data_IF_968354095698
#
_entry.id   IF_968354095698
#
_cell.length_a   1.000
_cell.length_b   1.000
_cell.length_c   1.000
_cell.angle_alpha   90.00
_cell.angle_beta   90.00
_cell.angle_gamma   90.00
#
_symmetry.space_group_name_H-M   'P 1'
#
loop_
_entity.id
_entity.type
_entity.pdbx_description
1 polymer ?
#
# COMPACT_ATOMS: atom_id res chain seq x y z
N UNK A 1 15.47 2.06 -7.00
CA UNK A 1 14.60 0.45 -7.33
C UNK A 1 13.60 1.07 -7.00
N UNK A 2 12.21 0.18 -8.18
CA UNK A 2 10.88 -0.20 -7.83
C UNK A 2 10.61 -0.77 -6.35
N UNK A 3 9.40 -0.65 -6.11
CA UNK A 3 8.92 -0.72 -4.63
C UNK A 3 7.84 -1.86 -5.21
N UNK A 4 7.62 -3.26 -4.20
CA UNK A 4 6.73 -3.98 -4.23
C UNK A 4 5.28 -4.07 -5.04
N UNK A 5 4.70 -2.94 -4.76
CA UNK A 5 3.30 -2.34 -5.12
C UNK A 5 3.37 -1.55 -6.49
N UNK A 6 4.35 -0.79 -6.77
CA UNK A 6 4.66 -0.28 -8.44
C UNK A 6 4.22 -2.01 -9.08
N UNK A 7 5.15 -2.97 -8.69
CA UNK A 7 5.59 -4.13 -9.17
C UNK A 7 4.59 -5.37 -9.76
N UNK A 8 3.23 -5.11 -8.59
CA UNK A 8 2.02 -5.45 -8.40
C UNK A 8 1.65 -4.64 -9.33
N UNK A 9 1.47 -3.73 -9.06
CA UNK A 9 0.38 -3.16 -10.01
C UNK A 9 1.17 -2.78 -11.65
N UNK A 10 2.13 -2.97 -11.91
CA UNK A 10 2.73 -3.05 -13.14
C UNK A 10 2.65 -1.22 -13.76
N UNK A 11 3.07 -0.85 -12.65
CA UNK A 11 3.20 1.17 -12.64
C UNK A 11 4.71 1.61 -12.48
N UNK A 12 4.78 2.54 -13.15
CA UNK A 12 6.37 3.22 -13.09
C UNK A 12 6.47 3.77 -11.59
N UNK A 13 7.71 3.38 -11.50
CA UNK A 13 8.05 3.47 -9.51
C UNK A 13 9.39 4.91 -9.45
N UNK A 14 8.53 5.73 -9.02
CA UNK A 14 9.84 7.24 -8.65
C UNK A 14 10.16 7.19 -8.01
N UNK A 15 11.10 7.88 -7.14
CA UNK A 15 11.51 8.74 -5.75
C UNK A 15 10.45 8.94 -4.78
N UNK A 16 9.65 9.77 -5.41
CA UNK A 16 7.92 10.61 -4.65
C UNK A 16 6.63 8.79 -4.76
N UNK A 17 7.66 7.82 -5.01
CA UNK A 17 6.47 6.56 -4.83
C UNK A 17 5.71 6.82 -3.91
N UNK A 18 4.44 7.55 -3.77
CA UNK A 18 3.58 7.38 -2.74
C UNK A 18 2.83 5.91 -2.30
N UNK A 19 3.24 4.66 -3.00
CA UNK A 19 2.82 3.09 -2.40
C UNK A 19 4.17 3.07 -1.66
N UNK A 20 5.50 4.15 -1.57
CA UNK A 20 6.73 2.80 -1.23
C UNK A 20 6.79 3.28 0.88
N UNK A 21 5.94 4.30 1.19
CA UNK A 21 5.93 4.76 2.65
C UNK A 21 4.72 3.55 3.13
N UNK A 22 3.47 2.90 2.43
CA UNK A 22 2.55 2.44 2.46
C UNK A 22 2.73 0.73 2.91
N UNK A 23 3.79 0.52 2.34
CA UNK A 23 4.58 -0.55 2.28
C UNK A 23 5.40 -1.29 3.01
N UNK A 24 6.07 0.01 3.45
CA UNK A 24 7.41 0.08 4.58
C UNK A 24 7.44 -0.76 5.79
N UNK A 25 6.00 -0.66 5.89
CA UNK A 25 5.86 -1.03 7.36
C UNK A 25 5.37 -2.68 7.48
N UNK A 26 5.58 -3.03 6.10
CA UNK A 26 5.38 -5.16 6.19
C UNK A 26 6.60 -5.35 5.75
N UNK A 27 6.93 -6.35 6.78
CA UNK A 27 8.68 -6.89 6.40
C UNK A 27 8.91 -7.68 5.13
N UNK A 28 7.43 -8.56 4.47
CA UNK A 28 7.90 -9.49 3.48
C UNK A 28 7.92 -8.58 2.31
N UNK A 29 8.55 -9.00 1.22
CA UNK A 29 8.07 -8.49 -0.28
C UNK A 29 6.69 -9.45 -0.62
N UNK A 30 6.54 -10.56 -0.31
CA UNK A 30 5.28 -11.31 -0.57
C UNK A 30 3.75 -10.74 0.17
N UNK A 31 4.21 -10.40 1.57
CA UNK A 31 3.31 -9.51 2.38
C UNK A 31 3.09 -8.48 1.52
N UNK A 32 3.65 -7.64 1.03
CA UNK A 32 3.70 -6.36 0.67
C UNK A 32 2.99 -6.17 -0.70
N UNK A 33 3.40 -7.64 -1.70
CA UNK A 33 2.69 -7.93 -2.71
C UNK A 33 1.17 -8.13 -2.90
N UNK A 34 0.59 -9.48 -1.50
CA UNK A 34 -0.58 -9.72 -1.50
C UNK A 34 -1.66 -8.45 -0.57
N UNK A 35 -0.98 -7.57 0.30
CA UNK A 35 -1.37 -6.33 0.57
C UNK A 35 -2.15 -5.62 -0.59
N UNK A 36 -0.64 -5.52 -1.65
CA UNK A 36 -1.19 -4.62 -2.84
C UNK A 36 -2.36 -5.22 -4.01
N UNK A 37 -1.84 -6.56 -3.94
CA UNK A 37 -3.21 -7.66 -4.60
C UNK A 37 -4.55 -6.84 -4.21
N UNK A 38 -4.77 -7.05 -2.64
CA UNK A 38 -6.05 -7.39 -2.19
C UNK A 38 -6.49 -5.76 -2.65
N UNK A 39 -5.74 -4.75 -1.90
CA UNK A 39 -6.14 -3.42 -1.71
C UNK A 39 -6.82 -2.80 -3.53
N UNK A 40 -6.00 -3.28 -4.23
CA UNK A 40 -6.07 -2.74 -5.24
C UNK A 40 -7.02 -3.83 -6.04
N UNK A 41 -7.58 -4.72 -5.95
CA UNK A 41 -8.86 -5.40 -6.51
C UNK A 41 -10.08 -4.31 -5.90
N UNK A 42 -10.10 -4.27 -4.79
CA UNK A 42 -11.30 -3.90 -4.05
C UNK A 42 -11.32 -2.02 -4.35
N UNK A 43 -10.02 -1.28 -3.95
CA UNK A 43 -10.13 0.02 -5.02
C UNK A 43 -10.55 0.34 -6.46
N UNK A 44 -10.12 -0.68 -7.17
CA UNK A 44 -9.54 -1.03 -8.37
C UNK A 44 -7.92 0.28 -8.54
N UNK A 45 -7.91 0.31 -9.58
CA UNK A 45 -6.21 1.54 -9.89
C UNK A 45 -6.71 2.34 -9.53
N UNK A 46 -7.72 3.04 -10.20
CA UNK A 46 -7.91 4.52 -9.52
C UNK A 46 -8.32 4.93 -8.84
N UNK A 47 -9.01 4.07 -8.12
CA UNK A 47 -9.46 4.49 -6.81
C UNK A 47 -8.48 4.10 -5.85
N UNK A 48 -7.75 3.40 -5.95
CA UNK A 48 -6.57 3.20 -5.16
C UNK A 48 -5.65 4.61 -5.37
N UNK A 49 -4.95 4.78 -5.79
CA UNK A 49 -4.47 5.92 -6.13
C UNK A 49 -4.95 7.44 -5.89
N UNK A 50 -6.50 7.37 -5.92
CA UNK A 50 -7.23 9.07 -5.43
C UNK A 50 -7.20 8.41 -4.15
N UNK A 51 -7.31 7.20 -3.43
CA UNK A 51 -7.31 7.39 -1.93
C UNK A 51 -6.10 7.72 -1.23
N UNK A 52 -4.90 6.91 -2.25
CA UNK A 52 -3.77 7.34 -1.50
C UNK A 52 -3.21 9.17 -1.55
N UNK A 53 -3.72 9.29 -2.92
CA UNK A 53 -3.21 11.24 -2.62
C UNK A 53 -4.03 11.62 -2.14
N UNK A 54 -5.39 11.42 -1.35
CA UNK A 54 -6.33 11.99 -1.11
C UNK A 54 -5.87 12.03 0.69
N UNK A 55 -5.28 11.40 1.11
CA UNK A 55 -4.66 11.45 2.62
C UNK A 55 -3.38 12.32 2.51
N UNK A 56 -3.00 13.48 3.33
CA UNK A 56 -1.78 13.88 3.86
C UNK A 56 -0.81 12.97 3.96
N UNK A 57 0.66 12.81 3.73
CA UNK A 57 1.82 12.09 3.88
C UNK A 57 2.17 11.45 5.62
N UNK A 58 1.31 13.04 6.50
CA UNK A 58 1.81 12.46 7.78
C UNK A 58 0.54 11.60 8.19
N UNK A 59 -0.38 11.27 7.47
CA UNK A 59 -1.65 10.82 8.14
C UNK A 59 -1.50 9.01 7.01
N UNK A 60 -0.66 8.91 6.09
CA UNK A 60 -0.42 7.72 5.62
C UNK A 60 -0.06 6.30 6.34
N UNK A 61 -0.46 5.07 6.17
CA UNK A 61 -0.04 4.39 6.64
C UNK A 61 1.59 4.15 6.69
N UNK A 62 2.23 4.14 7.83
CA UNK A 62 3.40 3.66 7.24
C UNK A 62 4.42 4.92 7.80
N UNK A 63 4.04 5.69 8.53
CA UNK A 63 4.51 6.98 9.26
C UNK A 63 4.01 7.05 10.76
N UNK A 64 4.01 5.74 11.43
CA UNK A 64 4.00 6.28 12.88
C UNK A 64 2.19 6.49 13.33
N UNK A 65 1.60 5.47 13.52
CA UNK A 65 0.41 5.81 14.82
C UNK A 65 -1.11 6.54 14.06
N UNK A 66 -1.00 6.23 13.22
CA UNK A 66 -3.02 5.78 12.49
C UNK A 66 -3.22 4.72 11.35
N UNK A 67 -4.02 3.83 11.47
CA UNK A 67 -4.20 2.49 10.64
C UNK A 67 -5.14 1.88 10.52
N UNK A 68 -6.02 2.07 11.28
CA UNK A 68 -7.56 1.08 11.59
C UNK A 68 -7.79 0.89 10.38
N UNK A 69 -7.98 1.29 9.57
CA UNK A 69 -8.63 1.01 8.19
C UNK A 69 -7.76 -0.07 7.30
N UNK A 70 -6.51 0.21 7.16
CA UNK A 70 -6.07 -0.83 6.43
C UNK A 70 -4.83 -2.14 7.11
N UNK A 71 -4.94 -1.57 8.83
CA UNK A 71 -4.65 -3.06 9.49
C UNK A 71 -5.53 -4.14 9.66
N UNK A 72 -6.89 -4.01 10.15
CA UNK A 72 -7.36 -4.98 10.15
C UNK A 72 -8.03 -5.99 8.69
N UNK A 73 -7.94 -5.38 7.92
CA UNK A 73 -8.01 -5.88 6.39
C UNK A 73 -6.98 -6.77 5.80
N UNK A 74 -5.93 -5.89 5.72
CA UNK A 74 -4.72 -6.31 5.23
C UNK A 74 -4.25 -7.24 6.25
N UNK A 75 -3.80 -6.91 7.37
CA UNK A 75 -3.52 -8.28 8.63
C UNK A 75 -4.15 -9.20 8.56
N UNK A 76 -6.11 -9.05 8.00
CA UNK A 76 -6.12 -10.68 8.22
C UNK A 76 -5.68 -11.31 7.27
N UNK A 77 -5.76 -10.53 5.95
CA UNK A 77 -5.58 -11.55 4.70
C UNK A 77 -4.30 -11.42 4.45
N UNK A 78 -3.36 -10.88 5.43
CA UNK A 78 -2.01 -11.25 5.71
C UNK A 78 -1.64 -12.50 6.28
N UNK A 79 -2.37 -12.63 7.14
CA UNK A 79 -2.12 -13.78 7.61
C UNK A 79 -2.91 -14.96 8.02
N UNK A 80 -3.67 -14.59 6.74
CA UNK A 80 -4.62 -15.88 6.17
C UNK A 80 -3.93 -16.72 4.62
#
# INVERSE_FOLDING_TARGET
MSCNGCRVLRKGCSEDCVLRPCLQWLETPEAQGHATVFVAKFFGRAGLMSFLTAVPESQRPGEENDSRVLCLTCWYYANV
#
